data_IF_271872749270
#
_entry.id   IF_271872749270
#
_cell.length_a   1.000
_cell.length_b   1.000
_cell.length_c   1.000
_cell.angle_alpha   90.00
_cell.angle_beta   90.00
_cell.angle_gamma   90.00
#
_symmetry.space_group_name_H-M   'P 1'
#
loop_
_entity.id
_entity.type
_entity.pdbx_description
1 polymer ?
#
# COMPACT_ATOMS: atom_id res chain seq x y z
N UNK A 1 -13.50 5.69 0.21
CA UNK A 1 -14.79 4.47 -0.61
C UNK A 1 -14.21 3.23 0.02
N UNK A 2 -15.28 2.73 0.33
CA UNK A 2 -15.24 1.03 0.55
C UNK A 2 -15.57 0.16 -0.77
N UNK A 3 -14.40 -0.45 -1.76
CA UNK A 3 -14.94 -1.40 -2.75
C UNK A 3 -16.17 -2.50 -2.01
N UNK A 4 -16.94 -2.79 -3.32
CA UNK A 4 -17.69 -3.63 -2.85
C UNK A 4 -17.34 -5.04 -2.25
N UNK A 5 -16.07 -5.38 -2.75
CA UNK A 5 -15.50 -6.94 -2.41
C UNK A 5 -14.92 -6.68 -1.43
N UNK A 6 -14.45 -5.56 -0.64
CA UNK A 6 -13.98 -5.48 0.91
C UNK A 6 -14.67 -5.16 2.06
N UNK A 7 -14.73 -6.38 3.06
CA UNK A 7 -15.60 -5.86 3.88
C UNK A 7 -14.77 -5.08 5.26
N UNK A 8 -13.71 -4.82 5.21
CA UNK A 8 -12.34 -3.50 5.70
C UNK A 8 -11.51 -2.91 4.71
N UNK A 9 -10.94 -2.38 4.78
CA UNK A 9 -10.10 -0.92 4.53
C UNK A 9 -9.61 0.08 5.47
N UNK A 10 -8.36 0.13 4.73
CA UNK A 10 -7.21 0.48 5.56
C UNK A 10 -6.74 1.32 4.62
N UNK A 11 -6.63 2.73 4.48
CA UNK A 11 -5.55 3.93 3.70
C UNK A 11 -5.07 4.44 4.20
N UNK A 12 -3.78 4.23 3.87
CA UNK A 12 -2.27 5.43 4.59
C UNK A 12 -2.25 5.99 3.63
N UNK A 13 -2.16 7.44 4.21
CA UNK A 13 -1.74 8.77 3.01
C UNK A 13 -0.44 8.83 3.52
N UNK A 14 0.15 9.89 2.85
CA UNK A 14 1.12 10.68 2.69
C UNK A 14 0.61 12.29 2.03
N UNK A 15 2.08 13.03 2.90
CA UNK A 15 1.58 14.31 2.25
C UNK A 15 2.50 14.90 0.95
N UNK A 16 1.77 15.68 -0.04
CA UNK A 16 2.11 15.85 -0.77
C UNK A 16 2.41 17.09 -1.00
N UNK A 17 3.72 17.62 -0.94
CA UNK A 17 3.70 19.24 -0.78
C UNK A 17 3.30 20.18 -1.99
N UNK A 18 3.46 19.25 -3.42
CA UNK A 18 2.91 20.27 -4.57
C UNK A 18 1.29 20.52 -4.60
N UNK A 19 1.35 19.55 -4.28
CA UNK A 19 -0.44 19.45 -4.23
C UNK A 19 -1.20 19.72 -3.04
N UNK A 20 -0.78 20.00 -2.21
CA UNK A 20 -0.77 20.87 -0.45
C UNK A 20 -1.94 19.54 0.54
N UNK A 21 -2.08 18.55 -0.23
CA UNK A 21 -3.04 17.51 0.36
C UNK A 21 -2.49 16.30 1.26
N UNK A 22 -3.02 15.46 1.68
CA UNK A 22 -2.67 14.47 1.65
C UNK A 22 -3.24 13.26 0.21
N UNK A 23 -2.34 12.59 0.46
CA UNK A 23 -2.84 11.29 -1.10
C UNK A 23 -2.85 9.99 -0.15
N UNK A 24 -3.96 8.95 -0.89
CA UNK A 24 -3.36 7.33 -0.50
C UNK A 24 -2.47 7.16 -1.15
N UNK A 25 -1.51 6.67 -0.52
CA UNK A 25 -0.17 5.84 -1.26
C UNK A 25 -0.01 4.74 -1.38
N UNK A 26 -0.86 3.64 0.07
CA UNK A 26 -0.84 2.36 0.40
C UNK A 26 -2.55 1.99 0.84
N UNK A 27 -2.70 0.67 0.54
CA UNK A 27 -4.44 0.14 1.52
C UNK A 27 -4.10 -0.95 1.55
N UNK A 28 -4.30 -1.34 2.69
CA UNK A 28 -4.74 -2.91 2.81
C UNK A 28 -6.25 -2.91 3.06
N UNK A 29 -6.56 -4.00 2.72
CA UNK A 29 -7.94 -4.61 2.31
C UNK A 29 -8.03 -6.07 2.47
N UNK A 30 -9.48 -6.28 3.67
CA UNK A 30 -9.85 -7.77 3.91
C UNK A 30 -11.29 -8.23 2.47
N UNK A 31 -11.21 -8.98 1.65
CA UNK A 31 -12.06 -9.11 0.59
C UNK A 31 -12.45 -10.56 1.27
N UNK A 32 -13.84 -10.62 1.69
CA UNK A 32 -14.29 -11.74 2.81
C UNK A 32 -15.54 -12.93 1.00
N UNK A 33 -15.88 -11.43 0.03
CA UNK A 33 -16.45 -12.21 -1.55
C UNK A 33 -15.60 -12.86 -2.10
N UNK A 34 -14.32 -12.37 -1.82
CA UNK A 34 -13.56 -13.29 -3.68
C UNK A 34 -13.38 -14.17 -3.36
N UNK A 35 -13.28 -15.33 -2.28
CA UNK A 35 -13.13 -16.79 -2.18
C UNK A 35 -14.47 -17.08 -2.32
N UNK A 36 -15.38 -16.36 -1.97
CA UNK A 36 -16.56 -17.18 -3.26
C UNK A 36 -16.54 -17.49 -4.60
N UNK A 37 -16.27 -15.91 -5.34
CA UNK A 37 -15.95 -15.93 -6.49
C UNK A 37 -14.93 -16.89 -7.52
N UNK A 38 -13.88 -17.16 -6.16
CA UNK A 38 -12.46 -18.47 -7.01
C UNK A 38 -12.80 -19.56 -6.36
N UNK A 39 -13.82 -19.91 -5.64
CA UNK A 39 -13.74 -20.82 -5.17
C UNK A 39 -12.69 -21.90 -3.84
N UNK A 40 -11.55 -20.39 -3.42
CA UNK A 40 -10.85 -21.03 -2.28
C UNK A 40 -11.40 -21.70 -1.29
N UNK A 41 -11.04 -22.81 -0.67
CA UNK A 41 -11.29 -23.26 -0.08
C UNK A 41 -10.58 -24.20 0.72
N UNK A 42 -11.03 -24.31 1.95
CA UNK A 42 -9.57 -24.99 3.07
C UNK A 42 -10.45 -26.56 4.07
N UNK A 43 -10.12 -27.38 4.40
CA UNK A 43 -10.28 -28.32 5.11
C UNK A 43 -10.80 -27.65 6.72
N UNK A 44 -11.86 -27.58 7.36
CA UNK A 44 -11.72 -27.48 8.46
C UNK A 44 -12.01 -28.89 9.23
N UNK A 45 -11.40 -29.27 10.32
CA UNK A 45 -11.89 -30.29 11.26
C UNK A 45 -12.66 -31.46 10.21
N UNK A 46 -14.28 -31.68 10.02
CA UNK A 46 -14.89 -32.33 9.07
C UNK A 46 -15.59 -31.93 7.93
N UNK A 47 -15.46 -30.16 7.95
CA UNK A 47 -15.94 -29.53 7.17
C UNK A 47 -15.01 -28.72 5.87
N UNK A 48 -16.10 -28.08 5.10
CA UNK A 48 -15.02 -27.29 4.16
C UNK A 48 -15.37 -26.19 4.12
N UNK A 49 -14.29 -25.18 4.28
CA UNK A 49 -14.79 -23.39 5.10
C UNK A 49 -14.31 -22.73 3.43
N UNK A 50 -14.71 -21.78 3.15
CA UNK A 50 -14.33 -20.91 2.53
C UNK A 50 -13.30 -19.62 2.92
N UNK A 51 -12.50 -19.64 2.13
CA UNK A 51 -11.09 -18.52 2.54
C UNK A 51 -11.49 -17.04 2.24
N UNK A 52 -11.31 -16.59 3.34
CA UNK A 52 -10.79 -14.88 3.00
C UNK A 52 -9.71 -14.59 3.09
N UNK A 53 -9.76 -13.71 1.66
CA UNK A 53 -8.51 -12.95 1.33
C UNK A 53 -8.31 -11.25 1.93
N UNK A 54 -7.07 -11.53 2.46
CA UNK A 54 -5.91 -10.31 2.55
C UNK A 54 -5.25 -9.63 1.47
N UNK A 55 -5.66 -8.42 0.78
CA UNK A 55 -4.42 -8.00 -0.13
C UNK A 55 -4.19 -6.46 0.31
N UNK A 56 -3.13 -6.20 0.31
CA UNK A 56 -2.86 -4.55 0.08
C UNK A 56 -1.58 -4.44 -0.97
N UNK A 57 -1.44 -2.82 -0.95
CA UNK A 57 -0.43 -2.15 -1.72
C UNK A 57 0.82 -2.00 -0.78
N UNK A 58 1.87 -2.96 -1.23
CA UNK A 58 3.34 -2.75 -0.13
C UNK A 58 3.60 -1.11 -1.29
N UNK A 59 3.73 -0.64 -2.30
CA UNK A 59 4.54 0.26 -2.91
C UNK A 59 3.80 0.68 -4.39
N UNK A 60 3.83 1.97 -4.23
CA UNK A 60 3.36 2.95 -5.54
C UNK A 60 4.33 3.80 -5.97
N UNK A 61 4.12 4.44 -7.41
CA UNK A 61 4.85 6.05 -7.19
C UNK A 61 4.47 6.92 -7.01
N UNK A 62 3.29 6.78 -6.16
CA UNK A 62 3.05 8.15 -4.58
C UNK A 62 4.12 7.97 -3.68
N UNK A 63 4.56 6.64 -3.58
CA UNK A 63 5.61 6.85 -2.21
C UNK A 63 6.94 7.08 -2.45
N UNK A 64 7.03 7.24 -4.08
CA UNK A 64 8.31 7.72 -4.51
C UNK A 64 8.20 9.30 -4.63
N UNK A 65 6.87 9.93 -5.00
CA UNK A 65 6.89 11.51 -5.04
C UNK A 65 6.72 12.20 -3.82
N UNK A 66 6.22 11.29 -2.95
CA UNK A 66 6.40 12.14 -1.62
C UNK A 66 7.30 12.07 -0.99
N UNK A 67 7.86 10.99 -1.28
CA UNK A 67 9.44 10.75 -0.77
C UNK A 67 10.33 11.50 -1.79
N UNK A 68 10.24 11.89 -2.76
CA UNK A 68 11.28 12.88 -3.13
C UNK A 68 10.76 14.31 -2.91
N UNK A 69 9.33 14.42 -2.89
CA UNK A 69 9.12 16.40 -2.84
C UNK A 69 9.58 16.85 -0.90
N UNK A 70 9.67 15.43 0.06
CA UNK A 70 9.35 16.01 1.37
C UNK A 70 10.81 15.97 1.60
N UNK A 71 11.94 15.23 0.67
CA UNK A 71 13.34 15.32 0.88
C UNK A 71 14.56 16.43 0.23
N UNK A 72 13.59 17.22 -0.54
CA UNK A 72 14.49 17.77 -1.29
C UNK A 72 15.38 18.78 -0.49
N UNK A 73 16.47 19.57 -0.67
CA UNK A 73 17.43 20.02 0.12
C UNK A 73 17.54 21.41 -1.02
N UNK A 74 18.14 22.61 -0.35
CA UNK A 74 18.41 23.97 -1.27
C UNK A 74 18.87 23.93 -1.87
N UNK A 75 20.42 22.65 -2.20
CA UNK A 75 20.64 23.16 -3.36
C UNK A 75 19.57 22.05 -4.78
N UNK A 76 18.62 21.70 -4.61
CA UNK A 76 17.42 21.24 -5.71
C UNK A 76 18.21 19.63 -5.49
N UNK A 77 18.87 19.03 -5.10
CA UNK A 77 18.94 17.36 -4.61
C UNK A 77 18.20 17.15 -3.81
N UNK A 78 17.86 15.64 -3.50
CA UNK A 78 16.90 14.95 -2.87
C UNK A 78 18.14 14.03 -2.14
N UNK A 79 18.09 14.40 -0.59
CA UNK A 79 18.41 13.09 0.02
C UNK A 79 18.07 12.16 0.85
N UNK A 80 18.01 10.76 1.07
CA UNK A 80 17.21 9.57 1.49
C UNK A 80 18.04 9.09 2.69
N UNK A 81 16.93 8.27 3.51
CA UNK A 81 17.74 7.65 4.41
C UNK A 81 19.04 6.81 3.77
N UNK A 82 19.81 5.83 4.36
CA UNK A 82 21.22 4.67 4.35
C UNK A 82 19.89 3.32 3.66
N UNK A 83 18.77 3.54 4.32
CA UNK A 83 18.13 1.89 4.09
C UNK A 83 16.91 2.29 2.85
N UNK A 84 16.86 3.43 2.56
CA UNK A 84 15.87 3.87 0.98
C UNK A 84 16.66 4.31 0.39
N UNK A 85 17.84 4.40 -0.06
CA UNK A 85 19.14 4.81 -0.71
C UNK A 85 19.31 3.39 -0.90
N UNK A 86 19.35 2.99 -0.75
CA UNK A 86 20.09 1.03 -0.73
C UNK A 86 18.89 0.43 -1.35
N UNK A 87 17.62 0.95 -1.20
CA UNK A 87 16.51 -0.22 -1.63
C UNK A 87 16.47 0.57 -3.07
N UNK A 88 16.31 2.05 -3.64
CA UNK A 88 16.19 2.65 -4.40
C UNK A 88 17.46 2.67 -5.47
N UNK A 89 18.57 2.18 -5.08
CA UNK A 89 19.80 1.91 -5.56
C UNK A 89 20.43 3.82 -5.84
N UNK A 90 20.29 4.21 -4.76
CA UNK A 90 21.14 5.83 -4.72
C UNK A 90 22.15 5.93 -3.87
N UNK A 91 23.40 5.95 -4.14
CA UNK A 91 24.59 6.65 -3.04
C UNK A 91 24.35 8.04 -2.37
N UNK A 92 24.25 8.19 -1.08
CA UNK A 92 23.78 9.42 -0.69
C UNK A 92 25.01 10.05 -0.76
#
# INVERSE_FOLDING_TARGET
>A
MIRFSAAKKFDIEAWIPSQNTYREVTLVQNNGFSGQKVKYSTKVEKDTALLHTLNGLHCSGKNIDSSTENNQTKKGGVEFSDSLGNILGVEN
#
